data_IF_272348834418
#
_entry.id   IF_272348834418
#
_cell.length_a   1.000
_cell.length_b   1.000
_cell.length_c   1.000
_cell.angle_alpha   90.00
_cell.angle_beta   90.00
_cell.angle_gamma   90.00
#
_symmetry.space_group_name_H-M   'P 1'
#
loop_
_entity.id
_entity.type
_entity.pdbx_description
1 polymer ?
#
# COMPACT_ATOMS: atom_id res chain seq x y z
N UNK A 1 15.21 -9.36 38.46
CA UNK A 1 15.73 -8.99 37.04
C UNK A 1 15.13 -9.97 35.99
N UNK A 2 14.38 -11.01 36.16
CA UNK A 2 13.57 -12.04 35.25
C UNK A 2 12.24 -11.27 34.92
N UNK A 3 11.44 -10.77 35.77
CA UNK A 3 10.01 -10.21 35.44
C UNK A 3 10.11 -8.81 34.43
N UNK A 4 10.92 -7.60 34.80
CA UNK A 4 10.79 -6.92 33.54
C UNK A 4 11.62 -7.18 31.82
N UNK A 5 11.85 -8.25 31.95
CA UNK A 5 12.94 -8.95 30.59
C UNK A 5 11.28 -9.92 30.49
N UNK A 6 10.62 -10.29 31.15
CA UNK A 6 8.65 -10.62 30.45
C UNK A 6 8.32 -10.39 30.11
N UNK A 7 8.07 -9.02 30.84
CA UNK A 7 7.05 -8.07 30.57
C UNK A 7 7.47 -7.20 29.07
N UNK A 8 8.80 -6.86 29.05
CA UNK A 8 9.12 -6.63 28.24
C UNK A 8 9.35 -7.14 26.83
N UNK A 9 9.46 -8.75 26.70
CA UNK A 9 9.21 -9.39 25.51
C UNK A 9 7.46 -9.43 25.38
N UNK A 10 7.04 -9.98 26.23
CA UNK A 10 5.20 -9.81 26.02
C UNK A 10 4.82 -8.52 25.38
N UNK A 11 5.09 -7.69 25.66
CA UNK A 11 5.24 -6.13 24.71
C UNK A 11 5.17 -6.09 23.75
N UNK A 12 6.33 -6.32 22.70
CA UNK A 12 6.88 -6.97 21.76
C UNK A 12 6.51 -7.83 21.29
N UNK A 13 6.07 -8.68 21.91
CA UNK A 13 5.21 -9.49 21.24
C UNK A 13 3.87 -9.90 21.07
N UNK A 14 2.91 -8.88 22.01
CA UNK A 14 2.10 -8.33 21.23
C UNK A 14 1.70 -7.44 19.94
N UNK A 15 3.00 -6.31 19.85
CA UNK A 15 3.05 -5.50 18.92
C UNK A 15 3.56 -6.25 17.86
N UNK A 16 4.14 -7.28 17.50
CA UNK A 16 4.59 -8.10 16.31
C UNK A 16 3.53 -9.00 16.07
N UNK A 17 2.27 -9.64 16.90
CA UNK A 17 0.97 -10.20 16.97
C UNK A 17 -0.01 -9.08 16.40
N UNK A 18 0.02 -7.83 16.38
CA UNK A 18 -0.80 -7.38 16.01
C UNK A 18 -0.61 -6.40 14.50
N UNK A 19 0.79 -6.35 14.34
CA UNK A 19 1.41 -5.99 13.38
C UNK A 19 1.13 -7.11 12.18
N UNK A 20 1.07 -8.40 12.66
CA UNK A 20 1.06 -9.58 11.69
C UNK A 20 -0.52 -9.39 11.42
N UNK A 21 -1.23 -9.71 12.12
CA UNK A 21 -2.48 -9.39 11.95
C UNK A 21 -3.20 -8.38 11.17
N UNK A 22 -2.98 -7.59 11.77
CA UNK A 22 -2.99 -6.14 11.24
C UNK A 22 -2.58 -6.25 9.37
N UNK A 23 -1.45 -6.51 9.13
CA UNK A 23 -0.94 -6.44 8.22
C UNK A 23 -1.71 -7.76 7.02
N UNK A 24 -1.58 -8.99 7.41
CA UNK A 24 -2.58 -9.56 6.62
C UNK A 24 -3.89 -9.28 6.65
N UNK A 25 -4.54 -8.52 7.35
CA UNK A 25 -6.07 -8.15 6.89
C UNK A 25 -6.15 -7.29 6.25
N UNK A 26 -5.09 -6.28 5.70
CA UNK A 26 -4.76 -5.17 4.73
C UNK A 26 -4.49 -5.76 3.39
N UNK A 27 -3.68 -6.41 3.17
CA UNK A 27 -2.88 -7.50 2.26
C UNK A 27 -3.45 -7.64 1.16
N UNK A 28 -4.62 -8.27 1.16
CA UNK A 28 -5.58 -8.66 0.25
C UNK A 28 -6.58 -7.30 -0.56
N UNK A 29 -7.08 -6.74 0.66
CA UNK A 29 -7.40 -5.36 -0.14
C UNK A 29 -6.55 -4.41 -1.00
N UNK A 30 -5.09 -5.16 -0.53
CA UNK A 30 -4.01 -3.86 -1.51
C UNK A 30 -3.59 -4.56 -2.54
N UNK A 31 -3.66 -5.56 -2.96
CA UNK A 31 -3.72 -6.67 -4.10
C UNK A 31 -4.54 -6.32 -4.88
N UNK A 32 -5.97 -6.60 -4.27
CA UNK A 32 -7.23 -5.97 -5.55
C UNK A 32 -6.92 -5.30 -5.82
N UNK A 33 -6.53 -3.74 -5.22
CA UNK A 33 -6.61 -2.35 -5.68
C UNK A 33 -5.14 -2.50 -7.20
N UNK A 34 -4.44 -3.00 -6.30
CA UNK A 34 -2.98 -2.78 -7.31
C UNK A 34 -3.41 -3.52 -8.95
N UNK A 35 -3.76 -4.94 -8.55
CA UNK A 35 -4.43 -5.63 -9.47
C UNK A 35 -5.08 -4.55 -10.75
N UNK A 36 -6.95 -3.90 -9.65
CA UNK A 36 -7.35 -3.55 -10.65
C UNK A 36 -6.79 -2.02 -11.02
N UNK A 37 -5.93 -1.30 -10.61
CA UNK A 37 -5.37 -0.25 -10.90
C UNK A 37 -4.02 -0.65 -11.94
N UNK A 38 -3.61 -1.78 -12.36
CA UNK A 38 -2.87 -2.12 -13.56
C UNK A 38 -4.15 -2.57 -14.97
N UNK A 39 -4.99 -2.71 -14.44
CA UNK A 39 -6.22 -2.54 -15.65
C UNK A 39 -6.56 -1.60 -16.16
N UNK A 40 -6.93 -0.25 -14.92
CA UNK A 40 -7.17 1.36 -15.64
C UNK A 40 -6.09 1.20 -16.22
N UNK A 41 -4.64 1.10 -15.63
CA UNK A 41 -3.30 1.78 -16.43
C UNK A 41 -3.37 1.36 -17.68
N UNK A 42 -3.73 -0.11 -18.08
CA UNK A 42 -3.85 -0.35 -19.40
C UNK A 42 -5.08 0.28 -20.28
N UNK A 43 -6.08 0.46 -19.78
CA UNK A 43 -7.32 1.16 -20.09
C UNK A 43 -7.21 2.48 -20.87
N UNK A 44 -7.04 3.17 -20.03
CA UNK A 44 -6.41 4.70 -19.94
C UNK A 44 -4.83 4.91 -21.31
N UNK A 45 -3.82 3.89 -21.29
CA UNK A 45 -3.44 4.06 -22.27
C UNK A 45 -3.72 3.31 -23.74
N UNK A 46 -4.68 2.65 -23.41
CA UNK A 46 -5.82 2.05 -25.14
C UNK A 46 -6.30 3.35 -24.85
N UNK A 47 -7.10 4.06 -24.09
CA UNK A 47 -7.69 5.27 -24.89
C UNK A 47 -6.68 6.50 -25.55
N UNK A 48 -5.23 6.57 -24.59
CA UNK A 48 -4.99 7.54 -25.23
C UNK A 48 -4.04 7.42 -26.60
N UNK A 49 -3.69 6.08 -26.90
CA UNK A 49 -3.19 5.36 -28.31
C UNK A 49 -3.67 5.43 -29.30
N UNK A 50 -5.11 5.13 -28.93
CA UNK A 50 -6.40 5.75 -29.83
C UNK A 50 -6.81 6.83 -30.34
N UNK A 51 -6.90 7.59 -29.10
CA UNK A 51 -7.24 8.92 -29.76
C UNK A 51 -5.84 9.90 -30.13
N UNK A 52 -4.60 9.41 -30.08
CA UNK A 52 -3.65 10.20 -30.72
C UNK A 52 -3.89 9.32 -32.02
N UNK A 53 -3.91 8.33 -32.43
CA UNK A 53 -3.91 7.54 -33.80
C UNK A 53 -4.87 8.26 -34.39
N UNK A 54 -6.17 8.69 -33.64
CA UNK A 54 -7.32 9.16 -34.58
C UNK A 54 -6.74 10.99 -35.14
N UNK A 55 -6.38 11.57 -33.62
CA UNK A 55 -6.27 12.68 -34.01
C UNK A 55 -4.94 12.99 -35.44
N UNK A 56 -4.03 12.21 -35.61
CA UNK A 56 -3.03 12.00 -36.50
C UNK A 56 -3.43 11.40 -37.98
N UNK A 57 -4.45 10.45 -37.87
CA UNK A 57 -5.37 10.17 -38.61
C UNK A 57 -6.39 11.30 -39.55
N UNK A 58 -7.13 12.33 -38.67
CA UNK A 58 -7.93 13.31 -38.92
C UNK A 58 -6.85 14.58 -39.52
N UNK A 59 -5.81 14.64 -39.28
CA UNK A 59 -4.83 15.84 -39.87
C UNK A 59 -4.44 14.86 -41.15
N UNK A 60 -4.06 13.77 -41.03
CA UNK A 60 -3.33 13.46 -42.68
C UNK A 60 -4.84 13.60 -43.39
N UNK A 61 -6.16 13.26 -43.35
CA UNK A 61 -7.06 13.19 -43.55
C UNK A 61 -7.57 14.85 -44.38
N UNK A 62 -7.46 15.50 -43.59
CA UNK A 62 -7.84 16.85 -43.75
C UNK A 62 -6.25 17.28 -44.83
N UNK A 63 -5.07 17.04 -44.37
CA UNK A 63 -4.39 17.44 -45.45
C UNK A 63 -3.78 16.28 -46.94
N UNK A 64 -5.24 15.44 -46.77
CA UNK A 64 -5.20 14.56 -47.98
C UNK A 64 -4.46 14.66 -49.21
N UNK A 65 -4.65 15.58 -49.76
CA UNK A 65 -3.70 16.33 -51.21
C UNK A 65 -2.76 15.92 -51.24
N UNK A 66 -2.38 16.21 -50.14
CA UNK A 66 -0.21 16.04 -50.28
C UNK A 66 0.29 14.66 -49.84
N UNK A 67 -0.81 14.30 -48.83
CA UNK A 67 -0.49 12.77 -48.31
C UNK A 67 -0.83 11.70 -49.54
N UNK A 68 -2.00 11.58 -49.98
CA UNK A 68 -2.04 10.91 -50.72
C UNK A 68 -1.17 9.95 -51.54
N UNK A 69 -0.62 11.37 -52.35
CA UNK A 69 0.99 11.32 -53.41
C UNK A 69 2.07 10.77 -52.80
N UNK A 70 2.69 10.90 -51.26
CA UNK A 70 3.29 10.74 -50.56
C UNK A 70 2.82 8.88 -50.25
N UNK A 71 2.33 8.60 -49.92
CA UNK A 71 1.25 7.54 -49.97
C UNK A 71 1.56 6.75 -51.13
N UNK A 72 1.21 6.89 -52.34
CA UNK A 72 1.12 6.09 -53.26
C UNK A 72 2.06 5.96 -54.37
N UNK A 73 3.34 6.94 -54.01
CA UNK A 73 4.63 6.85 -54.37
C UNK A 73 5.13 5.33 -53.98
N UNK A 74 6.09 5.29 -55.28
CA UNK A 74 7.10 4.14 -55.07
C UNK A 74 8.07 3.97 -54.34
N UNK A 75 8.89 5.61 -55.30
CA UNK A 75 10.18 5.96 -54.62
C UNK A 75 9.79 7.58 -54.71
N UNK A 76 10.84 8.00 -53.20
CA UNK A 76 10.82 9.64 -52.92
C UNK A 76 12.09 10.03 -54.10
N UNK A 77 11.89 10.97 -54.76
CA UNK A 77 13.11 11.45 -56.16
C UNK A 77 13.63 12.72 -54.76
N UNK A 78 14.86 12.81 -54.19
CA UNK A 78 15.46 14.17 -53.80
C UNK A 78 15.40 15.42 -54.67
N UNK A 79 14.92 16.11 -53.32
CA UNK A 79 14.28 17.52 -54.43
C UNK A 79 13.15 17.54 -54.65
N UNK A 80 12.40 16.69 -54.70
CA UNK A 80 10.65 16.82 -55.28
C UNK A 80 9.89 17.31 -54.36
N UNK A 81 8.79 17.34 -54.85
CA UNK A 81 7.64 18.27 -54.18
C UNK A 81 6.85 17.00 -53.34
N UNK A 82 7.09 15.85 -53.86
CA UNK A 82 7.16 14.43 -52.99
C UNK A 82 8.08 14.47 -51.61
N UNK A 83 8.91 14.47 -51.95
CA UNK A 83 9.82 14.49 -50.90
C UNK A 83 9.97 15.53 -49.77
N UNK A 84 9.14 16.95 -50.34
CA UNK A 84 9.22 17.77 -49.28
C UNK A 84 8.12 17.86 -48.47
N UNK A 85 6.73 17.36 -49.06
CA UNK A 85 5.89 16.94 -48.03
C UNK A 85 6.35 15.64 -47.41
N UNK A 86 6.69 14.62 -47.55
CA UNK A 86 7.60 13.57 -47.00
C UNK A 86 7.64 13.95 -45.29
N UNK A 87 8.92 14.97 -45.86
CA UNK A 87 10.03 15.51 -44.71
C UNK A 87 8.93 16.40 -43.60
N UNK A 88 8.26 17.30 -44.55
CA UNK A 88 7.12 18.07 -43.56
C UNK A 88 6.50 17.39 -43.01
N UNK A 89 5.76 15.79 -43.28
CA UNK A 89 4.78 15.24 -42.44
C UNK A 89 5.55 14.16 -41.48
N UNK A 90 6.66 14.13 -41.55
CA UNK A 90 7.55 13.27 -40.73
C UNK A 90 8.26 14.16 -39.47
N UNK A 91 8.43 15.38 -39.79
CA UNK A 91 8.56 16.29 -38.80
C UNK A 91 7.37 16.69 -38.06
N UNK A 92 6.43 16.54 -38.36
CA UNK A 92 5.22 16.81 -37.65
C UNK A 92 4.87 15.27 -36.81
N UNK A 93 5.46 14.66 -37.03
CA UNK A 93 4.90 13.29 -36.34
C UNK A 93 5.85 12.83 -35.22
N UNK A 94 7.60 13.19 -35.72
CA UNK A 94 8.72 13.73 -34.41
C UNK A 94 8.24 14.75 -33.46
N UNK A 95 7.51 16.09 -33.98
CA UNK A 95 7.17 16.56 -32.94
C UNK A 95 6.13 16.40 -31.80
N UNK A 96 4.99 15.83 -32.51
CA UNK A 96 4.10 15.15 -31.47
C UNK A 96 4.48 13.68 -30.59
N UNK A 97 5.51 13.12 -31.81
CA UNK A 97 5.96 12.27 -30.35
C UNK A 97 7.36 12.53 -29.48
N UNK A 98 7.70 13.76 -29.19
CA UNK A 98 8.55 14.08 -28.36
C UNK A 98 7.28 14.87 -27.35
N UNK A 99 6.47 14.98 -27.89
CA UNK A 99 5.53 15.87 -26.67
C UNK A 99 4.14 14.28 -25.86
N UNK A 100 4.16 13.28 -26.43
CA UNK A 100 3.55 12.47 -26.24
C UNK A 100 4.31 10.92 -25.63
N UNK A 101 3.65 10.56 -24.58
CA UNK A 101 4.45 9.21 -24.25
C UNK A 101 4.68 8.27 -25.05
N UNK A 102 4.44 8.52 -26.41
CA UNK A 102 4.02 7.49 -27.60
C UNK A 102 5.59 6.84 -27.92
N UNK A 103 5.67 5.59 -28.02
CA UNK A 103 6.82 4.96 -28.16
C UNK A 103 7.32 4.91 -29.26
N UNK A 104 6.26 4.84 -30.59
CA UNK A 104 6.18 4.65 -31.73
C UNK A 104 4.84 5.76 -32.64
N UNK A 105 5.18 6.74 -33.23
CA UNK A 105 3.99 7.17 -34.17
C UNK A 105 4.60 6.81 -35.65
N UNK A 106 4.08 6.54 -36.14
CA UNK A 106 4.24 6.11 -38.39
C UNK A 106 2.86 6.10 -38.49
N UNK A 107 2.59 5.90 -39.72
CA UNK A 107 1.67 5.14 -40.83
C UNK A 107 2.48 4.28 -41.79
N UNK A 108 1.30 3.40 -41.90
CA UNK A 108 1.58 2.29 -43.49
C UNK A 108 0.20 2.34 -43.89
N UNK A 109 0.78 1.32 -45.06
CA UNK A 109 -0.26 0.92 -46.14
C UNK A 109 -0.42 -0.58 -46.19
N UNK A 110 -1.71 -0.73 -47.14
CA UNK A 110 -1.91 -2.01 -46.97
C UNK A 110 -1.40 -2.72 -48.54
N UNK A 111 -0.30 -3.89 -48.80
CA UNK A 111 0.51 -4.44 -49.39
C UNK A 111 -0.68 -5.65 -50.15
N UNK A 112 -0.55 -6.15 -49.15
CA UNK A 112 -1.22 -7.91 -49.18
C UNK A 112 -1.01 -8.15 -47.83
N UNK A 113 -2.77 -9.45 -48.00
CA UNK A 113 -2.81 -9.71 -46.75
C UNK A 113 -1.78 -10.28 -45.13
N UNK A 114 -0.49 -10.04 -45.61
CA UNK A 114 0.07 -10.21 -44.25
C UNK A 114 1.18 -9.37 -44.54
N UNK A 115 1.57 -8.27 -45.34
CA UNK A 115 2.36 -7.00 -45.02
C UNK A 115 2.22 -5.61 -45.76
N UNK A 116 2.05 -5.04 -44.90
CA UNK A 116 2.18 -3.49 -44.78
C UNK A 116 3.49 -2.80 -45.17
N UNK A 117 3.53 -1.55 -45.57
CA UNK A 117 4.63 -0.64 -45.96
C UNK A 117 4.47 0.37 -45.16
N UNK A 118 5.47 0.49 -44.51
CA UNK A 118 5.69 1.95 -43.71
C UNK A 118 5.51 3.59 -44.85
N UNK A 119 5.15 4.20 -44.83
CA UNK A 119 4.67 5.53 -45.64
C UNK A 119 5.55 6.76 -44.59
N UNK A 120 5.10 7.00 -43.67
CA UNK A 120 6.00 7.89 -42.30
C UNK A 120 6.41 7.59 -41.40
N UNK A 121 7.55 7.88 -40.75
CA UNK A 121 7.83 7.19 -39.03
C UNK A 121 8.19 8.19 -38.85
N UNK A 122 7.43 8.90 -36.82
CA UNK A 122 7.93 9.93 -36.33
C UNK A 122 9.13 9.56 -35.56
N UNK A 123 10.18 8.38 -36.22
CA UNK A 123 11.68 8.42 -35.19
C UNK A 123 12.55 9.11 -35.87
N UNK A 124 13.62 9.72 -35.70
CA UNK A 124 14.81 10.03 -35.90
C UNK A 124 15.28 9.51 -37.19
N UNK A 125 15.78 9.94 -38.37
CA UNK A 125 16.29 8.93 -39.68
C UNK A 125 17.67 8.76 -39.09
N UNK A 126 18.19 8.59 -37.69
CA UNK A 126 19.64 8.75 -37.07
C UNK A 126 19.73 7.16 -36.59
N UNK A 127 18.38 6.63 -35.62
CA UNK A 127 17.57 5.94 -35.19
C UNK A 127 18.01 4.24 -35.62
N UNK A 128 18.27 3.80 -35.02
CA UNK A 128 18.14 2.13 -35.55
C UNK A 128 17.17 1.72 -35.83
N UNK A 129 16.05 2.48 -35.01
CA UNK A 129 14.14 1.94 -34.91
C UNK A 129 13.50 2.78 -36.11
N UNK A 130 14.56 3.75 -36.58
CA UNK A 130 13.63 4.21 -37.78
C UNK A 130 13.29 3.25 -38.96
N UNK A 131 12.02 3.53 -39.67
CA UNK A 131 11.55 2.85 -40.63
C UNK A 131 10.97 3.40 -41.90
N UNK A 132 12.25 3.38 -42.65
CA UNK A 132 12.98 4.25 -43.85
C UNK A 132 11.11 4.16 -45.01
N UNK A 133 11.10 4.76 -45.74
CA UNK A 133 9.93 4.73 -46.82
C UNK A 133 10.00 3.72 -47.17
N UNK A 134 8.80 2.94 -47.45
CA UNK A 134 8.72 1.66 -48.31
C UNK A 134 9.44 0.66 -47.65
N UNK A 135 10.00 0.41 -46.46
CA UNK A 135 10.35 -0.48 -45.94
C UNK A 135 8.87 -1.19 -45.32
N UNK A 136 9.13 -2.75 -45.59
CA UNK A 136 7.92 -3.10 -45.26
C UNK A 136 7.55 -3.96 -44.22
N UNK A 137 6.23 -4.72 -43.44
CA UNK A 137 6.78 -5.28 -42.06
C UNK A 137 5.43 -6.07 -42.27
N UNK A 138 5.51 -7.11 -40.65
CA UNK A 138 3.99 -7.92 -41.08
C UNK A 138 3.22 -6.98 -40.29
N UNK A 139 1.95 -7.78 -40.86
CA UNK A 139 0.56 -7.11 -40.38
C UNK A 139 -0.15 -7.87 -39.22
N UNK A 140 -0.49 -7.70 -38.38
CA UNK A 140 -1.48 -8.08 -37.19
C UNK A 140 -2.80 -8.11 -37.78
N UNK A 141 -3.60 -9.23 -37.22
CA UNK A 141 -4.99 -8.49 -37.40
C UNK A 141 -5.74 -7.48 -37.43
N UNK A 142 -5.38 -6.90 -36.60
CA UNK A 142 -5.82 -5.51 -36.22
C UNK A 142 -5.79 -4.40 -37.19
N UNK A 143 -4.39 -4.37 -37.31
CA UNK A 143 -4.30 -3.23 -38.30
C UNK A 143 -5.10 -4.00 -39.55
N UNK A 144 -4.68 -5.12 -40.05
CA UNK A 144 -5.24 -5.56 -41.46
C UNK A 144 -7.00 -4.96 -41.40
N UNK A 145 -7.87 -5.11 -40.19
CA UNK A 145 -9.20 -5.02 -39.73
C UNK A 145 -9.32 -3.17 -40.10
N UNK A 146 -8.12 -2.29 -39.72
CA UNK A 146 -8.32 -1.19 -39.68
C UNK A 146 -7.81 -0.23 -40.85
N UNK A 147 -7.35 -1.45 -41.81
CA UNK A 147 -7.13 -1.13 -43.46
C UNK A 147 -8.34 -1.16 -44.03
N UNK A 148 -8.93 -2.86 -43.79
CA UNK A 148 -9.77 -3.19 -44.90
C UNK A 148 -11.12 -2.73 -44.12
N UNK A 149 -11.34 -2.74 -43.12
CA UNK A 149 -13.08 -2.01 -42.73
C UNK A 149 -12.94 -0.66 -42.81
N UNK A 150 -11.97 -0.25 -42.25
CA UNK A 150 -12.04 1.28 -42.07
C UNK A 150 -12.44 1.58 -40.51
N UNK A 151 -11.88 0.34 -39.77
CA UNK A 151 -12.35 1.39 -38.37
C UNK A 151 -11.35 1.17 -37.42
N UNK A 152 -11.18 1.87 -36.65
CA UNK A 152 -10.04 2.34 -35.61
C UNK A 152 -9.75 0.92 -34.47
N UNK A 153 -8.92 0.54 -34.54
CA UNK A 153 -8.59 -0.41 -33.61
C UNK A 153 -7.62 -0.49 -32.69
N UNK A 154 -7.73 -0.96 -31.51
CA UNK A 154 -6.47 -1.36 -30.27
C UNK A 154 -6.40 -2.43 -30.22
N UNK A 155 -4.82 -2.80 -29.94
CA UNK A 155 -4.38 -4.32 -28.81
C UNK A 155 -4.01 -3.98 -27.79
N UNK A 156 -4.29 -5.26 -27.11
CA UNK A 156 -3.87 -5.41 -25.55
C UNK A 156 -2.21 -5.54 -25.66
N UNK A 157 -1.55 -5.42 -24.50
CA UNK A 157 0.08 -5.62 -24.73
C UNK A 157 -0.17 -7.21 -25.60
N UNK A 158 0.51 -6.79 -26.90
CA UNK A 158 1.21 -8.10 -27.86
C UNK A 158 2.93 -7.90 -27.98
N UNK A 159 3.14 -9.13 -28.24
CA UNK A 159 4.55 -9.31 -28.34
C UNK A 159 4.85 -9.36 -30.28
N UNK A 160 5.43 -8.75 -30.31
CA UNK A 160 6.65 -8.64 -31.59
C UNK A 160 7.53 -9.42 -32.49
N UNK A 161 7.66 -9.94 -32.98
CA UNK A 161 8.90 -10.74 -32.71
C UNK A 161 10.36 -9.59 -33.25
N UNK A 162 9.65 -9.25 -33.79
CA UNK A 162 11.18 -7.89 -34.23
C UNK A 162 11.18 -6.43 -33.61
N UNK A 163 9.96 -6.32 -33.36
CA UNK A 163 10.24 -4.86 -32.25
C UNK A 163 9.54 -5.18 -30.80
N UNK A 164 9.45 -6.16 -30.21
CA UNK A 164 9.00 -6.43 -28.75
C UNK A 164 7.76 -6.16 -28.22
N UNK A 165 7.26 -6.52 -27.43
CA UNK A 165 6.36 -6.13 -27.00
C UNK A 165 5.27 -5.04 -26.48
N UNK A 166 4.61 -4.17 -26.78
CA UNK A 166 3.59 -3.09 -27.38
C UNK A 166 2.42 -3.27 -27.25
N UNK A 167 1.75 -2.31 -26.58
CA UNK A 167 0.03 -1.64 -27.20
C UNK A 167 0.23 -1.12 -28.24
N UNK A 168 -0.51 -1.58 -29.14
CA UNK A 168 -0.82 -0.92 -30.58
C UNK A 168 -2.57 -0.17 -30.51
N UNK A 169 -2.44 0.58 -31.27
CA UNK A 169 -3.36 1.39 -31.78
C UNK A 169 -3.31 2.05 -33.43
N UNK A 170 -4.38 2.07 -33.98
CA UNK A 170 -4.69 1.84 -35.67
C UNK A 170 -5.56 2.68 -35.57
N UNK A 171 -5.51 3.34 -36.44
CA UNK A 171 -6.47 4.78 -37.09
C UNK A 171 -6.51 4.59 -38.45
N UNK A 172 -7.82 4.54 -39.42
CA UNK A 172 -7.53 4.43 -40.78
C UNK A 172 -7.59 5.90 -41.06
N UNK A 173 -6.85 6.07 -42.47
CA UNK A 173 -6.56 7.35 -43.11
C UNK A 173 -7.47 7.10 -44.08
N UNK A 174 -8.78 8.32 -44.10
CA UNK A 174 -9.33 8.04 -44.98
C UNK A 174 -9.47 9.07 -46.06
N UNK A 175 -9.15 9.22 -47.28
CA UNK A 175 -9.61 10.47 -48.36
C UNK A 175 -11.14 10.31 -48.30
N UNK A 176 -11.52 11.96 -47.64
CA UNK A 176 -12.76 12.10 -47.81
C UNK A 176 -13.24 12.78 -48.95
N UNK A 177 -12.78 12.12 -50.55
CA UNK A 177 -13.36 12.34 -52.21
C UNK A 177 -14.02 11.50 -52.35
N UNK A 178 -13.57 10.12 -52.27
CA UNK A 178 -13.53 9.12 -52.81
C UNK A 178 -14.22 7.68 -51.37
N UNK A 179 -13.68 8.53 -50.10
CA UNK A 179 -14.04 7.41 -49.09
C UNK A 179 -13.54 6.33 -49.26
N UNK A 180 -12.03 6.42 -49.40
CA UNK A 180 -11.09 5.28 -49.16
C UNK A 180 -10.68 5.45 -48.57
N UNK A 181 -9.72 3.65 -47.80
CA UNK A 181 -8.86 3.93 -46.76
C UNK A 181 -7.52 4.27 -47.64
N UNK A 182 -6.58 5.16 -47.51
CA UNK A 182 -5.25 5.23 -48.42
C UNK A 182 -4.47 4.46 -47.10
N UNK A 183 -4.86 4.53 -45.89
CA UNK A 183 -3.49 3.63 -45.06
C UNK A 183 -4.06 4.13 -44.06
N UNK A 184 -3.15 3.79 -42.67
CA UNK A 184 -3.67 3.79 -41.10
C UNK A 184 -2.59 4.59 -40.53
N UNK A 185 -2.80 5.28 -39.74
CA UNK A 185 -1.95 5.72 -38.52
C UNK A 185 -1.43 4.39 -37.67
N UNK A 186 -0.46 4.16 -37.25
CA UNK A 186 -0.52 3.59 -35.82
C UNK A 186 0.53 4.20 -34.81
N UNK A 187 0.33 4.14 -33.53
CA UNK A 187 0.73 4.68 -31.95
C UNK A 187 1.32 3.31 -31.07
N UNK A 188 2.35 3.39 -31.08
CA UNK A 188 2.80 2.10 -29.97
C UNK A 188 3.01 2.72 -28.73
N UNK A 189 2.56 2.51 -27.61
CA UNK A 189 3.18 2.28 -26.21
C UNK A 189 4.12 0.78 -25.90
N UNK A 190 5.24 0.94 -25.71
CA UNK A 190 6.21 -0.24 -25.09
C UNK A 190 5.34 -0.92 -23.80
N UNK A 191 6.02 -2.21 -23.82
CA UNK A 191 5.86 -3.03 -22.22
C UNK A 191 6.58 -1.82 -20.92
N UNK A 192 7.91 -0.83 -21.73
CA UNK A 192 8.46 -0.90 -20.57
C UNK A 192 7.81 0.67 -19.73
N UNK A 193 7.81 1.10 -20.69
CA UNK A 193 6.82 2.57 -20.50
C UNK A 193 5.60 1.95 -19.52
N UNK A 194 4.90 1.11 -19.96
CA UNK A 194 3.88 0.29 -18.53
C UNK A 194 4.29 0.01 -17.22
N UNK A 195 5.49 -0.88 -17.45
CA UNK A 195 6.10 -1.31 -16.57
C UNK A 195 6.64 0.10 -15.40
N UNK A 196 7.20 1.20 -15.61
CA UNK A 196 7.01 1.90 -15.26
C UNK A 196 5.87 2.86 -14.45
N UNK A 197 5.10 2.96 -15.34
CA UNK A 197 3.86 3.39 -14.72
C UNK A 197 3.55 2.31 -13.86
N UNK A 198 3.35 0.94 -13.59
CA UNK A 198 2.75 0.09 -12.67
C UNK A 198 3.75 -0.22 -11.28
N UNK A 199 4.94 0.14 -11.59
CA UNK A 199 5.87 0.17 -10.57
C UNK A 199 5.75 1.57 -10.10
N UNK A 200 5.39 3.03 -10.46
CA UNK A 200 5.44 3.79 -10.13
C UNK A 200 4.03 3.90 -8.81
N UNK A 201 3.05 3.47 -9.59
CA UNK A 201 1.58 3.24 -8.30
C UNK A 201 1.82 2.58 -7.53
N UNK A 202 2.79 1.13 -8.19
CA UNK A 202 3.14 -0.06 -6.59
C UNK A 202 3.66 0.39 -5.64
N UNK A 203 4.70 1.75 -6.29
CA UNK A 203 5.39 1.83 -4.59
C UNK A 203 4.62 3.09 -3.87
N UNK A 204 3.77 3.68 -4.20
CA UNK A 204 3.00 4.34 -3.51
C UNK A 204 1.84 3.55 -2.69
N UNK A 205 1.21 2.89 -3.21
CA UNK A 205 0.77 1.73 -2.36
C UNK A 205 1.37 0.93 -1.35
N UNK A 206 2.15 0.71 -2.16
CA UNK A 206 3.41 -0.40 -0.74
C UNK A 206 3.57 0.24 0.16
N UNK A 207 4.08 2.18 0.19
CA UNK A 207 4.10 2.72 1.05
C UNK A 207 3.78 3.11 1.76
N UNK A 208 1.97 3.41 1.15
CA UNK A 208 1.31 3.69 2.01
C UNK A 208 0.70 2.54 2.88
N UNK A 209 0.87 1.34 1.92
CA UNK A 209 0.35 0.40 3.03
C UNK A 209 1.01 0.10 4.49
N UNK A 210 2.02 0.34 4.54
CA UNK A 210 3.29 0.10 5.29
C UNK A 210 3.51 0.85 6.23
N UNK A 211 2.84 2.47 6.31
CA UNK A 211 2.75 3.37 6.55
C UNK A 211 1.04 4.08 7.28
N UNK A 212 0.42 2.91 6.88
CA UNK A 212 -1.54 2.89 7.69
C UNK A 212 -1.50 1.62 8.40
N UNK A 213 -0.70 0.34 8.03
CA UNK A 213 -0.47 -0.81 9.02
C UNK A 213 0.39 -0.45 10.08
N UNK A 214 1.52 0.04 10.05
CA UNK A 214 2.07 0.52 11.42
C UNK A 214 1.18 1.49 12.09
N UNK A 215 0.61 2.50 11.21
CA UNK A 215 0.05 3.74 12.38
C UNK A 215 -1.40 2.58 12.96
N UNK A 216 -2.18 2.05 12.50
CA UNK A 216 -3.01 1.04 13.47
C UNK A 216 -2.43 0.48 14.02
N UNK A 217 -1.44 -0.38 13.93
CA UNK A 217 -0.84 -1.29 14.58
C UNK A 217 -0.10 -0.85 16.11
N UNK A 218 0.00 0.32 16.25
CA UNK A 218 0.68 1.59 17.09
C UNK A 218 -0.66 1.87 17.80
N UNK A 219 -1.53 2.16 16.81
CA UNK A 219 -2.70 2.87 17.87
C UNK A 219 -3.42 1.74 18.68
N UNK A 220 -3.36 0.72 17.95
CA UNK A 220 -4.24 -0.57 18.71
C UNK A 220 -3.04 -0.92 20.01
N UNK A 221 -1.84 -1.02 20.19
CA UNK A 221 -1.00 -1.44 20.82
C UNK A 221 -1.03 -0.64 22.26
N UNK A 222 -0.85 1.05 21.66
CA UNK A 222 -1.49 1.68 22.97
C UNK A 222 -2.17 1.74 23.44
N UNK A 223 -3.70 1.59 22.73
CA UNK A 223 -5.21 1.38 23.08
C UNK A 223 -5.13 0.15 24.01
N UNK A 224 -4.51 -0.98 23.73
CA UNK A 224 -4.60 -2.23 24.79
C UNK A 224 -3.67 -1.70 26.24
N UNK A 225 -2.65 -0.56 25.90
CA UNK A 225 -2.16 -1.10 27.12
C UNK A 225 -2.08 -0.14 28.21
N UNK A 226 -3.09 1.41 27.48
CA UNK A 226 -3.77 2.02 28.24
C UNK A 226 -5.26 1.24 29.16
N UNK A 227 -5.72 0.27 28.02
CA UNK A 227 -6.95 -0.07 28.92
C UNK A 227 -5.82 -1.12 29.97
N UNK A 228 -5.47 -2.51 29.95
CA UNK A 228 -4.72 -2.75 30.78
C UNK A 228 -4.07 -2.49 31.92
N UNK A 229 -3.47 -0.48 31.77
CA UNK A 229 -2.75 0.04 33.08
C UNK A 229 -4.03 0.43 33.85
N UNK A 230 -5.14 0.71 33.11
CA UNK A 230 -6.97 1.30 33.77
C UNK A 230 -7.12 -0.12 35.01
N UNK A 231 -6.51 -1.47 34.85
CA UNK A 231 -7.55 -2.23 35.28
C UNK A 231 -7.37 -2.23 36.98
N UNK A 232 -6.64 -1.47 37.10
CA UNK A 232 -6.15 -1.53 38.90
C UNK A 232 -6.33 -2.10 39.23
N UNK A 233 -6.50 -3.87 39.16
CA UNK A 233 -6.08 -5.31 39.57
C UNK A 233 -4.86 -5.72 39.08
N UNK A 234 -3.53 -6.45 40.51
CA UNK A 234 -2.83 -7.07 39.96
C UNK A 234 -3.31 -8.91 39.28
N UNK A 235 -2.49 -8.85 38.32
CA UNK A 235 -3.24 -9.97 37.27
C UNK A 235 -3.08 -11.45 38.36
N UNK A 236 -1.76 -11.75 39.41
CA UNK A 236 -1.16 -12.83 40.06
C UNK A 236 -1.90 -13.01 41.12
N UNK A 237 -2.34 -12.14 41.93
CA UNK A 237 -3.11 -11.82 43.47
C UNK A 237 -4.37 -11.44 43.33
N UNK A 238 -4.86 -11.07 42.36
CA UNK A 238 -6.55 -10.14 42.21
C UNK A 238 -6.41 -9.32 43.16
N UNK A 239 -5.57 -8.93 43.90
CA UNK A 239 -5.64 -7.66 45.18
C UNK A 239 -5.26 -6.07 43.64
N UNK A 240 -5.98 -5.08 44.18
CA UNK A 240 -5.82 -3.51 43.90
C UNK A 240 -3.98 -3.17 43.20
N UNK A 241 -3.81 -3.13 42.67
CA UNK A 241 -2.68 -2.86 41.98
C UNK A 241 -2.05 -1.29 42.89
N UNK A 242 -0.74 -0.90 43.60
CA UNK A 242 -0.04 -0.10 43.59
C UNK A 242 -0.93 1.41 43.50
N UNK A 243 -1.41 1.59 42.21
CA UNK A 243 -2.51 2.57 41.56
C UNK A 243 -3.74 2.79 41.85
N UNK A 244 -4.48 1.90 42.15
CA UNK A 244 -5.46 1.32 42.84
C UNK A 244 -5.49 2.14 44.43
N UNK A 245 -4.35 1.43 45.48
CA UNK A 245 -3.80 1.87 45.87
C UNK A 245 -3.73 3.42 46.63
N UNK A 246 -3.31 4.05 45.62
CA UNK A 246 -2.70 5.76 45.67
C UNK A 246 -4.44 6.31 45.77
N UNK A 247 -5.08 5.74 44.34
CA UNK A 247 -6.24 6.67 44.46
C UNK A 247 -7.36 6.44 45.71
N UNK A 248 -7.10 4.57 46.25
CA UNK A 248 -8.21 4.71 47.44
C UNK A 248 -7.35 5.41 48.74
N UNK A 249 -6.23 5.65 48.99
CA UNK A 249 -5.82 6.39 50.06
C UNK A 249 -5.88 7.66 49.58
N UNK A 250 -6.50 8.48 48.88
CA UNK A 250 -6.78 9.79 48.37
C UNK A 250 -8.12 9.61 48.62
N UNK A 251 -8.89 9.14 48.87
CA UNK A 251 -10.60 8.82 48.76
C UNK A 251 -10.51 8.99 50.12
N UNK A 252 -9.86 7.87 51.42
CA UNK A 252 -9.89 7.37 52.11
C UNK A 252 -9.73 8.84 53.08
N UNK A 253 -8.89 9.20 52.56
CA UNK A 253 -7.71 10.18 53.57
C UNK A 253 -8.79 11.62 53.38
N UNK A 254 -9.37 11.96 52.46
CA UNK A 254 -10.33 12.88 52.03
C UNK A 254 -11.63 13.01 52.92
N UNK A 255 -12.28 11.63 53.24
CA UNK A 255 -13.78 11.38 53.90
C UNK A 255 -12.90 11.34 55.19
N UNK A 256 -11.58 10.69 55.82
CA UNK A 256 -11.37 11.08 57.27
C UNK A 256 -11.54 12.69 57.46
N UNK A 257 -10.82 13.09 56.66
CA UNK A 257 -10.38 14.42 57.15
C UNK A 257 -12.24 15.12 57.00
N UNK A 258 -12.92 15.15 56.78
CA UNK A 258 -14.08 15.46 56.62
C UNK A 258 -15.06 15.14 58.01
N UNK A 259 -15.18 13.70 58.24
CA UNK A 259 -15.73 13.10 59.23
C UNK A 259 -15.21 12.97 60.71
N UNK A 260 -13.97 13.23 60.72
CA UNK A 260 -12.83 13.61 61.86
C UNK A 260 -12.63 11.77 62.11
N UNK A 261 -12.80 11.26 61.62
CA UNK A 261 -12.67 9.65 61.58
C UNK A 261 -11.04 9.37 61.01
N UNK A 262 -10.39 8.12 62.11
CA UNK A 262 -9.49 7.40 61.71
C UNK A 262 -9.65 6.25 61.10
N UNK A 263 -8.43 6.19 59.75
CA UNK A 263 -7.98 5.23 59.37
C UNK A 263 -6.57 4.69 59.27
N UNK A 264 -6.20 3.64 59.20
CA UNK A 264 -4.92 2.89 59.01
C UNK A 264 -4.51 2.33 57.82
N UNK A 265 -3.16 2.31 57.70
CA UNK A 265 -2.33 2.20 56.09
C UNK A 265 -1.07 1.34 56.90
N UNK A 266 -1.22 -0.29 56.43
CA UNK A 266 -0.69 -1.23 57.01
C UNK A 266 0.19 -1.40 55.61
N UNK A 267 1.81 -1.56 55.64
CA UNK A 267 2.25 -2.20 54.94
C UNK A 267 2.85 -3.15 55.24
N UNK A 268 3.06 -4.13 54.52
CA UNK A 268 3.41 -5.70 54.47
C UNK A 268 4.85 -6.46 53.38
N UNK A 269 5.72 -6.53 53.83
CA UNK A 269 6.50 -7.16 53.57
C UNK A 269 6.99 -8.78 53.54
N UNK A 270 7.32 -9.55 52.10
CA UNK A 270 7.28 -10.82 52.56
C UNK A 270 8.93 -11.47 52.75
N UNK A 271 9.09 -11.79 54.25
CA UNK A 271 10.42 -12.01 54.40
C UNK A 271 11.11 -12.97 53.50
N UNK A 272 12.19 -12.85 53.13
CA UNK A 272 13.10 -13.77 52.71
C UNK A 272 12.26 -14.49 51.13
N UNK A 273 11.52 -13.47 50.52
CA UNK A 273 11.02 -13.69 48.98
C UNK A 273 11.86 -14.32 47.97
N UNK A 274 13.14 -13.87 48.40
CA UNK A 274 13.85 -13.94 46.95
C UNK A 274 14.32 -15.28 47.38
N UNK A 275 14.61 -15.81 48.59
CA UNK A 275 15.88 -16.77 49.22
C UNK A 275 14.17 -18.04 48.55
N UNK A 276 12.91 -17.98 48.36
CA UNK A 276 11.78 -18.51 48.43
C UNK A 276 12.09 -19.02 46.77
N UNK A 277 12.01 -17.97 46.13
CA UNK A 277 11.70 -17.67 44.69
C UNK A 277 13.66 -18.63 43.96
N UNK A 278 14.65 -18.21 44.78
CA UNK A 278 16.05 -19.10 44.20
C UNK A 278 16.04 -20.46 44.75
N UNK A 279 15.22 -21.09 45.58
CA UNK A 279 15.30 -22.29 46.29
C UNK A 279 14.51 -22.97 45.32
N UNK A 280 13.22 -22.69 45.33
CA UNK A 280 12.02 -23.43 44.60
C UNK A 280 11.46 -22.52 43.22
N UNK A 281 12.28 -21.44 42.89
CA UNK A 281 11.95 -21.36 41.59
C UNK A 281 10.52 -20.46 41.58
N UNK A 282 10.51 -19.84 40.39
CA UNK A 282 9.82 -18.05 40.47
C UNK A 282 7.98 -19.04 40.35
N UNK A 283 7.60 -20.06 40.19
CA UNK A 283 6.30 -20.72 39.82
C UNK A 283 5.64 -20.80 41.21
N UNK A 284 6.78 -21.43 42.18
CA UNK A 284 6.73 -21.41 43.68
C UNK A 284 6.12 -20.07 44.42
N UNK A 285 7.20 -19.78 44.38
CA UNK A 285 7.06 -17.74 44.56
C UNK A 285 5.96 -17.54 44.28
N UNK A 286 5.42 -17.48 43.17
CA UNK A 286 4.12 -17.05 42.37
C UNK A 286 2.80 -17.57 43.34
N UNK A 287 2.47 -18.76 43.67
CA UNK A 287 1.90 -19.45 44.80
C UNK A 287 1.99 -18.80 45.49
N UNK A 288 3.00 -18.26 46.58
CA UNK A 288 3.41 -17.96 47.55
C UNK A 288 2.12 -16.31 47.68
N UNK A 289 2.51 -15.83 46.17
CA UNK A 289 1.86 -14.21 46.71
C UNK A 289 0.64 -14.84 45.95
N UNK A 290 0.23 -15.44 45.58
CA UNK A 290 -0.92 -15.52 45.61
C UNK A 290 -2.15 -16.54 46.60
N UNK A 291 -1.44 -16.66 47.42
CA UNK A 291 -1.91 -17.66 48.84
C UNK A 291 -1.81 -15.87 49.64
N UNK A 292 -0.69 -15.59 49.49
CA UNK A 292 -1.15 -13.93 50.83
C UNK A 292 -1.94 -13.04 50.20
N UNK A 293 -2.18 -12.93 48.91
CA UNK A 293 -3.65 -11.92 48.14
C UNK A 293 -4.60 -12.77 48.64
N UNK A 294 -4.99 -14.26 48.67
CA UNK A 294 -6.31 -14.61 49.59
C UNK A 294 -6.21 -14.20 50.85
N UNK A 295 -5.37 -14.71 51.79
CA UNK A 295 -5.12 -14.71 52.93
C UNK A 295 -5.75 -12.68 53.57
N UNK A 296 -5.14 -12.05 52.78
CA UNK A 296 -5.13 -10.63 53.07
C UNK A 296 -6.94 -10.67 52.84
N UNK A 297 -7.36 -11.04 52.08
CA UNK A 297 -8.72 -10.87 51.70
C UNK A 297 -9.48 -11.34 52.57
N UNK A 298 -9.02 -12.03 53.03
CA UNK A 298 -9.88 -13.72 54.35
C UNK A 298 -10.13 -12.50 55.26
N UNK A 299 -8.60 -11.89 55.60
CA UNK A 299 -8.44 -11.28 57.07
C UNK A 299 -9.23 -9.78 57.29
N UNK A 300 -9.34 -9.08 55.83
CA UNK A 300 -9.99 -7.81 56.06
C UNK A 300 -11.63 -8.51 55.77
N UNK A 301 -11.95 -9.49 55.02
CA UNK A 301 -13.27 -9.43 54.20
C UNK A 301 -13.51 -8.40 52.87
N UNK A 302 -12.80 -7.64 52.75
CA UNK A 302 -12.84 -6.83 51.77
C UNK A 302 -11.54 -6.73 50.71
N UNK A 303 -11.72 -7.46 49.50
CA UNK A 303 -10.92 -7.17 47.98
C UNK A 303 -10.19 -5.75 48.18
N UNK A 304 -11.21 -4.70 48.24
CA UNK A 304 -10.94 -3.09 47.51
C UNK A 304 -10.22 -2.78 49.01
N UNK A 305 -10.00 -3.39 49.82
CA UNK A 305 -9.08 -3.06 51.10
C UNK A 305 -7.67 -3.49 51.16
N UNK A 306 -7.25 -4.18 50.18
CA UNK A 306 -5.97 -4.99 49.62
C UNK A 306 -5.52 -4.38 48.60
N UNK A 307 -4.10 -4.51 48.61
CA UNK A 307 -3.22 -3.96 47.62
C UNK A 307 -2.05 -4.96 47.38
N UNK A 308 -1.51 -5.47 46.16
CA UNK A 308 -0.05 -5.14 45.63
C UNK A 308 0.27 -4.22 45.69
N UNK A 309 1.74 -3.80 46.68
CA UNK A 309 2.08 -2.46 46.42
C UNK A 309 3.30 -2.28 45.52
N UNK A 310 4.06 -3.75 45.53
CA UNK A 310 5.45 -4.31 44.85
C UNK A 310 5.52 -5.68 44.37
N UNK A 311 6.46 -6.06 44.00
CA UNK A 311 7.10 -7.73 43.89
C UNK A 311 6.56 -8.60 45.12
N UNK A 312 7.08 -8.38 45.90
CA UNK A 312 6.81 -9.08 47.08
C UNK A 312 6.10 -8.15 48.49
N UNK A 313 5.90 -7.14 48.10
CA UNK A 313 4.87 -5.87 49.21
C UNK A 313 3.98 -5.79 48.87
N UNK A 314 3.07 -5.06 50.03
CA UNK A 314 1.61 -5.56 50.05
C UNK A 314 1.02 -4.27 51.02
N UNK A 315 -0.02 -3.73 50.43
CA UNK A 315 -0.71 -2.95 51.63
C UNK A 315 -1.85 -2.94 51.63
N UNK A 316 -2.79 -2.71 52.93
CA UNK A 316 -4.16 -2.91 53.72
C UNK A 316 -4.30 -1.50 53.86
N UNK A 317 -5.43 -0.65 53.33
CA UNK A 317 -5.77 -0.19 53.76
C UNK A 317 -7.40 0.19 54.64
N UNK A 318 -7.23 0.23 56.27
CA UNK A 318 -7.96 -0.55 56.90
C UNK A 318 -8.63 1.45 57.25
N UNK A 319 -10.26 1.95 56.62
CA UNK A 319 -11.24 2.98 56.84
C UNK A 319 -11.34 2.57 58.53
N UNK A 320 -11.83 3.88 59.21
CA UNK A 320 -12.71 4.01 59.93
C UNK A 320 -12.01 3.01 61.52
N UNK A 321 -10.40 2.51 61.48
CA UNK A 321 -9.92 1.74 61.97
C UNK A 321 -9.16 2.61 62.94
N UNK A 322 -9.05 2.67 64.01
CA UNK A 322 -7.88 2.96 65.18
C UNK A 322 -6.61 1.76 65.40
N UNK A 323 -5.70 2.44 65.29
CA UNK A 323 -4.12 1.87 65.45
C UNK A 323 -4.11 0.39 66.20
N UNK A 324 -4.90 0.51 67.70
CA UNK A 324 -5.03 -0.45 68.71
C UNK A 324 -5.88 -1.67 67.64
N UNK A 325 -7.01 -1.04 67.52
CA UNK A 325 -7.93 -2.20 66.47
C UNK A 325 -7.08 -2.79 64.91
N UNK A 326 -6.27 -1.96 64.45
CA UNK A 326 -5.45 -2.59 63.76
C UNK A 326 -4.43 -4.10 63.98
N UNK A 327 -3.62 -3.25 65.20
CA UNK A 327 -3.04 -4.61 65.78
C UNK A 327 -3.17 -5.62 66.44
N UNK A 328 -4.93 -5.63 67.18
CA UNK A 328 -5.28 -6.82 67.52
C UNK A 328 -5.62 -8.02 65.94
N UNK A 329 -5.74 -7.32 65.09
CA UNK A 329 -5.88 -7.92 63.92
C UNK A 329 -4.93 -8.65 63.08
N UNK A 330 -3.26 -8.53 63.69
CA UNK A 330 -2.78 -9.12 63.48
C UNK A 330 -2.15 -10.41 64.09
N UNK A 331 -2.90 -10.66 65.15
CA UNK A 331 -2.91 -12.07 65.69
C UNK A 331 -3.38 -13.26 65.43
N UNK A 332 -4.32 -12.49 64.29
CA UNK A 332 -4.70 -13.74 63.54
C UNK A 332 -4.47 -14.26 61.91
#
# INVERSE_FOLDING_TARGET
MPIKRQIKAWKRNLFMLLLLVVGASVAMPVYYIFSRTQTIITEETQSKAINLAAAMSAFLSYNIESYRPVSDAEILVEGSDLERSYLAFNEVFRQVKKQSDATFIYTSKYLDDQTSVFVLDGESPASVLFSPFGSRDSMDTLELETLVLGVATVTGLADDSVWGTYLSAYAPIIDNRDNTVVGLVGVDYSKDYMLVQYRRVGWILISSFAFFTLLITLALYVLIITIQDRSGIDELTRLGTKRAMMKSLRMVFSEARKSNLNFVLCMLDVNSFKAINDTYGHPVGDSVLRCIGRALIQATSNTKACFRYGGDEFAVILPETTLLQAQEMKKY
#
